data_IF_994558056008
#
_entry.id   IF_994558056008
#
_cell.length_a   1.000
_cell.length_b   1.000
_cell.length_c   1.000
_cell.angle_alpha   90.00
_cell.angle_beta   90.00
_cell.angle_gamma   90.00
#
_symmetry.space_group_name_H-M   'P 1'
#
loop_
_entity.id
_entity.type
_entity.pdbx_description
1 polymer ?
#
# COMPACT_ATOMS: atom_id res chain seq x y z
N UNK A 1 -17.19 -23.67 0.80
CA UNK A 1 -17.23 -22.58 0.59
C UNK A 1 -15.62 -22.22 1.41
N UNK A 2 -14.82 -21.48 1.00
CA UNK A 2 -13.42 -21.24 1.55
C UNK A 2 -13.22 -20.04 2.25
N UNK A 3 -14.01 -19.61 3.31
CA UNK A 3 -14.23 -18.57 4.06
C UNK A 3 -12.12 -17.76 4.11
N UNK A 4 -13.06 -16.69 3.45
CA UNK A 4 -11.62 -15.30 3.08
C UNK A 4 -11.61 -14.49 5.42
N UNK A 5 -10.83 -14.66 5.19
CA UNK A 5 -10.13 -14.35 6.64
C UNK A 5 -9.57 -12.86 6.32
N UNK A 6 -9.49 -12.14 7.26
CA UNK A 6 -8.91 -10.97 7.16
C UNK A 6 -7.37 -10.20 6.60
N UNK A 7 -6.88 -11.71 7.46
CA UNK A 7 -5.35 -11.79 7.28
C UNK A 7 -5.32 -11.38 5.47
N UNK A 8 -5.92 -12.15 4.76
CA UNK A 8 -6.06 -12.67 3.56
C UNK A 8 -6.32 -11.17 2.23
N UNK A 9 -6.66 -10.33 3.27
CA UNK A 9 -7.12 -9.09 2.50
C UNK A 9 -6.00 -8.27 2.70
N UNK A 10 -5.27 -7.60 1.49
CA UNK A 10 -4.27 -7.54 1.26
C UNK A 10 -4.44 -5.59 1.75
N UNK A 11 -5.47 -4.90 1.71
CA UNK A 11 -5.85 -4.07 2.53
C UNK A 11 -6.08 -3.68 3.02
N UNK A 12 -5.75 -5.11 3.99
CA UNK A 12 -6.00 -4.98 5.76
C UNK A 12 -4.42 -5.48 6.50
N UNK A 13 -3.57 -5.52 5.02
CA UNK A 13 -2.32 -6.58 5.82
C UNK A 13 -1.56 -5.03 6.23
N UNK A 14 0.11 -5.24 7.13
CA UNK A 14 0.69 -4.12 7.55
C UNK A 14 1.91 -3.95 6.14
N UNK A 15 1.77 -2.47 6.01
CA UNK A 15 3.27 -2.22 5.16
C UNK A 15 4.65 -2.46 6.16
N UNK A 16 5.07 -3.44 5.54
CA UNK A 16 6.61 -3.62 6.31
C UNK A 16 7.74 -2.09 6.13
N UNK A 17 7.26 -1.51 5.13
CA UNK A 17 7.99 -0.22 4.84
C UNK A 17 8.00 0.57 6.05
N UNK A 18 6.73 0.65 6.56
CA UNK A 18 6.24 1.40 7.54
C UNK A 18 5.97 0.83 9.22
N UNK A 19 6.52 -0.29 9.37
CA UNK A 19 6.29 -1.36 10.88
C UNK A 19 6.74 -0.53 11.91
N UNK A 20 7.70 1.13 11.75
CA UNK A 20 8.11 1.68 13.13
C UNK A 20 8.17 2.83 12.37
N UNK A 21 6.95 3.35 11.80
CA UNK A 21 6.68 4.92 11.48
C UNK A 21 6.78 6.08 12.39
N UNK A 22 6.08 5.51 13.86
CA UNK A 22 5.91 6.01 14.69
C UNK A 22 7.03 6.69 15.35
N UNK A 23 7.96 5.84 15.29
CA UNK A 23 9.50 6.01 15.50
C UNK A 23 10.91 7.30 14.57
N UNK A 24 10.33 7.12 13.02
CA UNK A 24 10.66 8.11 12.33
C UNK A 24 10.74 9.52 12.57
N UNK A 25 11.72 9.99 12.10
CA UNK A 25 11.55 11.88 11.27
C UNK A 25 10.62 11.52 10.69
N UNK A 26 10.07 13.10 11.17
CA UNK A 26 9.09 13.59 9.91
C UNK A 26 9.40 13.48 8.45
N UNK A 27 10.97 14.01 7.75
CA UNK A 27 11.40 13.90 6.81
C UNK A 27 10.91 12.40 6.45
N UNK A 28 11.74 11.59 6.97
CA UNK A 28 11.10 9.54 6.83
C UNK A 28 9.49 9.61 6.52
N UNK A 29 8.86 10.08 7.36
CA UNK A 29 8.05 9.61 7.46
C UNK A 29 7.00 10.13 5.67
N UNK A 30 7.69 11.09 5.50
CA UNK A 30 6.82 11.62 4.14
C UNK A 30 7.32 11.81 3.26
N UNK A 31 8.77 11.20 3.25
CA UNK A 31 9.36 10.15 2.20
C UNK A 31 8.46 8.54 2.15
N UNK A 32 8.12 7.99 3.45
CA UNK A 32 7.33 6.70 3.14
C UNK A 32 6.11 7.05 2.19
N UNK A 33 5.44 7.74 3.00
CA UNK A 33 4.12 8.44 2.41
C UNK A 33 4.17 8.60 0.95
N UNK A 34 5.08 9.58 0.27
CA UNK A 34 5.71 9.97 -1.00
C UNK A 34 5.99 8.52 -1.66
N UNK A 35 6.75 7.96 -1.63
CA UNK A 35 7.01 6.28 -2.10
C UNK A 35 6.19 5.13 -2.40
N UNK A 36 4.89 5.57 -1.54
CA UNK A 36 3.93 4.60 -1.36
C UNK A 36 2.92 5.14 -3.00
N UNK A 37 2.54 6.62 -2.34
CA UNK A 37 1.73 7.11 -3.43
C UNK A 37 2.11 7.71 -4.83
N UNK A 38 3.37 7.26 -5.48
CA UNK A 38 3.98 7.05 -6.33
C UNK A 38 3.43 5.85 -7.03
N UNK A 39 3.09 4.70 -6.67
CA UNK A 39 2.80 3.24 -6.68
C UNK A 39 1.05 3.71 -7.56
N UNK A 40 0.62 4.15 -6.98
CA UNK A 40 -1.01 4.47 -7.32
C UNK A 40 -0.86 4.62 -8.99
N UNK A 41 -0.52 5.73 -9.55
CA UNK A 41 -0.25 5.37 -11.05
C UNK A 41 -0.03 4.63 -11.45
N UNK A 42 1.06 3.71 -11.33
CA UNK A 42 1.53 2.32 -12.23
C UNK A 42 0.48 1.24 -11.83
N UNK A 43 -0.43 1.23 -10.90
CA UNK A 43 -1.56 0.51 -10.61
C UNK A 43 -1.94 0.77 -11.53
N UNK A 44 -2.89 1.85 -11.51
CA UNK A 44 -4.13 2.59 -12.36
C UNK A 44 -3.86 2.16 -13.74
N UNK A 45 -2.18 2.50 -14.12
CA UNK A 45 -2.28 2.05 -15.18
C UNK A 45 -2.22 0.75 -15.81
N UNK A 46 -1.99 0.02 -15.41
CA UNK A 46 -1.97 -1.59 -15.26
C UNK A 46 -3.35 -2.16 -15.32
N UNK A 47 -4.76 -1.14 -14.52
CA UNK A 47 -5.77 -1.72 -15.12
C UNK A 47 -6.69 -1.09 -15.88
N UNK A 48 -6.08 0.16 -16.85
CA UNK A 48 -7.24 0.34 -17.96
C UNK A 48 -7.39 -0.85 -18.35
N UNK A 49 -6.71 -1.52 -18.95
CA UNK A 49 -7.34 -2.71 -19.65
C UNK A 49 -8.26 -3.50 -19.30
N UNK A 50 -8.85 -3.45 -18.14
CA UNK A 50 -10.03 -4.26 -17.80
C UNK A 50 -10.76 -3.30 -17.66
N UNK A 51 -10.63 -1.54 -17.63
CA UNK A 51 -11.92 -0.89 -18.01
C UNK A 51 -12.16 -0.27 -19.33
N UNK A 52 -11.86 -0.75 -19.91
CA UNK A 52 -12.22 -0.44 -21.59
C UNK A 52 -13.22 -2.15 -21.92
#
# INVERSE_FOLDING_TARGET
MKSIERKDLSTEQQNVNSSAIDNKSIASILSIINDEDQTIAKKVKSAIPEIE
#
